data_IF_455193204560
#
_entry.id   IF_455193204560
#
_cell.length_a   1.000
_cell.length_b   1.000
_cell.length_c   1.000
_cell.angle_alpha   90.00
_cell.angle_beta   90.00
_cell.angle_gamma   90.00
#
_symmetry.space_group_name_H-M   'P 1'
#
loop_
_entity.id
_entity.type
_entity.pdbx_description
1 polymer ?
#
# COMPACT_ATOMS: atom_id res chain seq x y z
N UNK A 1 50.51 -66.97 -28.26
CA UNK A 1 50.31 -68.60 -27.92
C UNK A 1 48.41 -68.70 -27.70
N UNK A 2 47.79 -69.04 -28.49
CA UNK A 2 47.38 -69.85 -29.38
C UNK A 2 46.26 -69.48 -29.88
N UNK A 3 45.72 -69.34 -31.45
CA UNK A 3 44.43 -68.99 -32.40
C UNK A 3 43.88 -70.68 -32.25
N UNK A 4 42.56 -70.40 -31.80
CA UNK A 4 41.98 -72.02 -32.27
C UNK A 4 40.16 -71.52 -33.13
N UNK A 5 40.26 -71.74 -34.52
CA UNK A 5 38.98 -71.38 -34.93
C UNK A 5 38.19 -72.30 -35.15
N UNK A 6 37.32 -72.72 -35.27
CA UNK A 6 36.29 -73.71 -35.56
C UNK A 6 34.85 -72.97 -36.87
N UNK A 7 35.12 -73.72 -37.26
CA UNK A 7 34.03 -74.03 -38.75
C UNK A 7 32.58 -73.76 -38.54
N UNK A 8 32.09 -72.81 -39.51
CA UNK A 8 30.61 -73.25 -39.98
C UNK A 8 30.36 -74.16 -39.88
N UNK A 9 28.65 -74.53 -39.52
CA UNK A 9 27.77 -75.46 -40.15
C UNK A 9 26.30 -74.82 -40.19
N UNK A 10 25.58 -74.63 -41.28
CA UNK A 10 24.25 -73.92 -41.41
C UNK A 10 23.57 -74.75 -41.39
N UNK A 11 22.63 -74.65 -40.72
CA UNK A 11 21.32 -75.67 -40.54
C UNK A 11 20.27 -74.60 -40.59
N UNK A 12 19.46 -74.72 -41.55
CA UNK A 12 17.97 -74.18 -41.93
C UNK A 12 17.11 -74.49 -41.52
N UNK A 13 16.66 -73.92 -40.29
CA UNK A 13 15.20 -74.14 -39.93
C UNK A 13 14.18 -73.28 -40.75
N UNK A 14 12.93 -73.60 -41.58
CA UNK A 14 12.36 -72.54 -41.61
C UNK A 14 11.22 -72.88 -40.63
N UNK A 15 10.92 -71.88 -39.48
CA UNK A 15 9.88 -71.34 -39.25
C UNK A 15 9.08 -69.78 -39.10
N UNK A 16 7.85 -70.49 -40.03
CA UNK A 16 6.37 -69.99 -40.06
C UNK A 16 6.30 -68.03 -39.27
N UNK A 17 6.47 -67.04 -40.63
CA UNK A 17 5.89 -65.71 -40.37
C UNK A 17 4.46 -65.78 -39.72
N UNK A 18 4.64 -65.79 -38.51
CA UNK A 18 3.31 -64.72 -37.56
C UNK A 18 2.85 -63.65 -37.56
N UNK A 19 2.61 -63.30 -38.61
CA UNK A 19 1.88 -61.67 -38.83
C UNK A 19 0.92 -61.15 -37.74
N UNK A 20 0.93 -61.52 -36.47
CA UNK A 20 -0.15 -61.28 -36.00
C UNK A 20 -0.50 -59.87 -35.87
N UNK A 21 -1.43 -59.46 -36.93
CA UNK A 21 -2.44 -58.29 -37.10
C UNK A 21 -2.69 -57.79 -35.89
N UNK A 22 -2.11 -57.40 -35.05
CA UNK A 22 -2.59 -56.43 -33.81
C UNK A 22 -3.49 -55.69 -34.25
N UNK A 23 -4.86 -55.58 -34.42
CA UNK A 23 -5.92 -54.66 -35.06
C UNK A 23 -5.42 -53.53 -33.62
N UNK A 24 -4.76 -52.46 -33.70
CA UNK A 24 -4.65 -51.32 -32.74
C UNK A 24 -6.37 -50.57 -32.95
N UNK A 25 -6.68 -51.47 -31.51
CA UNK A 25 -8.27 -51.03 -31.37
C UNK A 25 -8.13 -49.15 -30.79
N UNK A 26 -7.97 -48.24 -31.74
CA UNK A 26 -7.74 -47.02 -31.13
C UNK A 26 -9.41 -46.51 -30.10
N UNK A 27 -8.86 -47.17 -29.14
CA UNK A 27 -9.73 -46.46 -27.73
C UNK A 27 -9.83 -44.83 -27.90
N UNK A 28 -10.39 -44.47 -28.62
CA UNK A 28 -10.89 -42.68 -28.21
C UNK A 28 -11.20 -42.82 -27.16
N UNK A 29 -10.12 -42.49 -26.25
CA UNK A 29 -10.75 -41.95 -24.94
C UNK A 29 -11.50 -40.48 -25.27
N UNK A 30 -12.77 -40.27 -25.14
CA UNK A 30 -13.17 -39.14 -25.33
C UNK A 30 -12.95 -38.24 -23.71
N UNK A 31 -12.17 -37.95 -24.20
CA UNK A 31 -11.87 -37.26 -22.41
C UNK A 31 -13.10 -36.70 -22.38
N UNK A 32 -14.02 -36.20 -21.28
CA UNK A 32 -15.08 -35.54 -20.98
C UNK A 32 -14.30 -33.61 -21.03
N UNK A 33 -15.37 -33.17 -21.99
CA UNK A 33 -14.76 -32.03 -21.89
C UNK A 33 -15.09 -31.46 -20.60
N UNK A 34 -13.68 -31.07 -19.72
CA UNK A 34 -14.05 -30.63 -18.30
C UNK A 34 -14.19 -29.04 -19.07
N UNK A 35 -15.00 -28.82 -19.26
CA UNK A 35 -15.29 -27.18 -19.09
C UNK A 35 -14.90 -26.91 -17.94
N UNK A 36 -13.10 -26.24 -18.14
CA UNK A 36 -13.04 -25.47 -17.24
C UNK A 36 -14.10 -24.36 -16.47
N UNK A 37 -14.97 -24.71 -15.46
CA UNK A 37 -15.00 -23.77 -15.34
C UNK A 37 -14.33 -22.69 -14.32
N UNK A 38 -14.26 -21.53 -15.20
CA UNK A 38 -13.69 -20.34 -14.73
C UNK A 38 -13.96 -19.97 -13.98
N UNK A 39 -13.09 -20.04 -12.31
CA UNK A 39 -13.70 -19.37 -11.04
C UNK A 39 -14.36 -18.13 -10.75
N UNK A 40 -15.46 -18.13 -11.71
CA UNK A 40 -16.29 -16.24 -11.10
C UNK A 40 -16.73 -15.97 -9.97
N UNK A 41 -15.40 -16.98 -9.21
CA UNK A 41 -15.63 -16.33 -7.70
C UNK A 41 -14.14 -14.99 -7.74
N UNK A 42 -14.28 -13.79 -8.49
CA UNK A 42 -13.34 -13.21 -7.66
C UNK A 42 -14.13 -12.33 -6.68
N UNK A 43 -14.33 -13.35 -5.72
CA UNK A 43 -15.05 -12.02 -4.65
C UNK A 43 -14.16 -10.54 -4.72
N UNK A 44 -14.51 -9.95 -4.90
CA UNK A 44 -14.03 -8.34 -4.99
C UNK A 44 -14.02 -8.22 -3.13
N UNK A 45 -13.01 -8.50 -2.55
CA UNK A 45 -12.56 -8.43 -1.12
C UNK A 45 -12.73 -6.85 -1.23
N UNK A 46 -13.27 -6.32 -0.55
CA UNK A 46 -13.35 -5.01 0.03
C UNK A 46 -12.15 -4.12 0.53
N UNK A 47 -11.48 -3.54 0.12
CA UNK A 47 -10.11 -2.86 1.13
C UNK A 47 -10.95 -1.34 1.57
N UNK A 48 -12.10 -1.79 2.63
CA UNK A 48 -12.60 -0.26 3.70
C UNK A 48 -12.09 -0.42 4.95
N UNK A 49 -11.08 0.90 4.93
CA UNK A 49 -10.48 0.97 6.10
C UNK A 49 -11.51 0.19 7.83
N UNK A 50 -11.15 0.19 8.60
CA UNK A 50 -11.72 -0.41 10.07
C UNK A 50 -11.28 0.49 10.89
N UNK A 51 -12.18 1.71 11.14
CA UNK A 51 -11.62 2.70 12.46
C UNK A 51 -11.17 1.78 13.40
N UNK A 52 -10.08 2.24 14.40
CA UNK A 52 -9.74 1.06 15.74
C UNK A 52 -11.20 1.01 16.89
N UNK A 53 -11.08 0.00 17.23
CA UNK A 53 -12.49 0.16 18.31
C UNK A 53 -12.21 1.00 19.67
N UNK A 54 -12.37 2.10 19.82
CA UNK A 54 -12.11 2.45 20.91
C UNK A 54 -13.21 3.31 21.99
N UNK A 55 -13.74 2.12 22.74
CA UNK A 55 -14.93 2.15 23.55
C UNK A 55 -14.55 3.84 24.69
N UNK A 56 -15.71 5.05 23.92
CA UNK A 56 -15.76 6.01 24.55
C UNK A 56 -14.43 6.86 24.63
N UNK A 57 -13.16 6.71 24.36
CA UNK A 57 -12.16 7.74 23.86
C UNK A 57 -12.25 8.15 22.77
N UNK A 58 -12.71 8.98 22.35
CA UNK A 58 -12.38 9.61 21.15
C UNK A 58 -10.81 10.71 21.35
N UNK A 59 -10.23 10.64 20.47
CA UNK A 59 -8.96 11.79 20.54
C UNK A 59 -9.85 13.08 21.01
N UNK A 60 -8.64 13.43 22.04
CA UNK A 60 -9.20 14.41 22.95
C UNK A 60 -9.63 15.72 21.64
N UNK A 61 -10.20 16.27 21.74
CA UNK A 61 -11.42 17.11 20.59
C UNK A 61 -10.04 17.72 19.73
N UNK A 62 -9.96 17.50 19.26
CA UNK A 62 -9.07 18.18 17.84
C UNK A 62 -9.60 19.81 17.71
N UNK A 63 -8.80 20.33 17.85
CA UNK A 63 -9.34 21.99 18.01
C UNK A 63 -9.52 22.43 17.10
N UNK A 64 -10.61 23.31 17.33
CA UNK A 64 -11.73 24.14 15.99
C UNK A 64 -10.69 25.24 15.17
N UNK A 65 -9.66 24.90 15.09
CA UNK A 65 -8.68 26.06 14.54
C UNK A 65 -8.33 25.76 13.16
N UNK A 66 -10.05 25.49 12.47
CA UNK A 66 -9.74 25.88 10.79
C UNK A 66 -9.56 27.88 10.99
N UNK A 67 -8.52 28.39 11.24
CA UNK A 67 -8.26 30.13 10.36
C UNK A 67 -8.30 29.75 8.94
N UNK A 68 -9.08 30.41 8.57
CA UNK A 68 -9.06 30.38 6.92
C UNK A 68 -8.04 31.46 6.84
N UNK A 69 -7.43 32.04 5.83
CA UNK A 69 -7.53 31.66 3.99
C UNK A 69 -6.60 31.51 3.42
N UNK A 70 -6.55 31.07 2.26
CA UNK A 70 -5.59 31.56 1.02
C UNK A 70 -6.88 32.03 0.22
N UNK A 71 -8.01 32.80 0.67
CA UNK A 71 -8.86 33.28 -0.17
C UNK A 71 -9.91 33.06 -1.04
N UNK A 72 -10.07 31.76 -1.47
CA UNK A 72 -11.42 31.18 -1.83
C UNK A 72 -11.29 29.36 -2.07
N UNK A 73 -10.02 29.13 -1.42
CA UNK A 73 -9.99 27.13 -1.51
C UNK A 73 -10.31 27.03 -0.61
N UNK A 74 -11.06 26.51 0.11
CA UNK A 74 -11.40 25.36 1.27
C UNK A 74 -10.71 24.25 0.29
N UNK A 75 -9.85 23.71 1.31
CA UNK A 75 -8.79 22.48 0.92
C UNK A 75 -7.61 22.57 0.03
N UNK A 76 -7.02 23.69 0.18
CA UNK A 76 -5.44 24.08 -0.06
C UNK A 76 -4.87 23.30 0.50
N UNK A 77 -4.86 22.20 1.27
CA UNK A 77 -4.27 21.21 1.87
C UNK A 77 -5.24 20.35 2.85
N UNK A 78 -4.96 18.92 2.66
CA UNK A 78 -5.64 17.86 2.78
C UNK A 78 -5.77 16.50 3.49
N UNK A 79 -5.34 16.75 4.77
CA UNK A 79 -4.88 14.80 5.30
C UNK A 79 -5.38 14.23 4.67
N UNK A 80 -4.50 12.88 4.10
CA UNK A 80 -5.40 11.53 3.45
C UNK A 80 -5.42 11.01 4.49
N UNK A 81 -6.45 10.91 5.52
CA UNK A 81 -6.44 10.32 7.08
C UNK A 81 -8.36 10.03 7.11
N UNK A 82 -8.62 9.32 8.37
CA UNK A 82 -9.47 8.81 8.67
C UNK A 82 -10.87 10.18 8.78
N UNK A 83 -11.60 9.85 9.29
CA UNK A 83 -13.18 11.42 9.46
C UNK A 83 -12.68 11.66 10.88
N UNK A 84 -12.03 10.34 11.98
CA UNK A 84 -12.13 10.55 13.19
C UNK A 84 -10.65 11.27 13.26
N UNK A 85 -9.73 11.26 12.40
CA UNK A 85 -8.31 12.60 12.53
C UNK A 85 -7.31 11.70 13.51
N UNK A 86 -7.33 10.28 13.41
CA UNK A 86 -6.48 9.28 14.41
C UNK A 86 -5.69 8.56 12.88
N UNK A 87 -4.60 7.67 13.22
CA UNK A 87 -3.90 7.28 12.29
C UNK A 87 -3.25 6.08 13.50
N UNK A 88 -3.07 5.19 13.59
CA UNK A 88 -2.46 3.76 13.70
C UNK A 88 -1.41 3.36 13.14
N UNK A 89 -0.36 3.39 13.71
CA UNK A 89 0.95 3.05 12.77
C UNK A 89 1.92 2.07 13.44
N UNK A 90 2.55 0.57 13.30
CA UNK A 90 3.36 -0.23 13.83
C UNK A 90 4.90 0.61 13.62
N UNK A 91 5.29 1.35 12.48
CA UNK A 91 6.35 1.72 12.15
C UNK A 91 6.85 3.10 13.22
N UNK A 92 8.24 2.99 13.58
CA UNK A 92 8.26 4.07 14.71
C UNK A 92 8.69 5.59 14.24
N UNK A 93 8.69 5.21 12.65
CA UNK A 93 8.94 6.73 11.51
C UNK A 93 7.85 6.49 10.46
N UNK A 94 6.78 6.81 10.93
CA UNK A 94 5.59 6.90 9.88
C UNK A 94 5.81 7.54 8.56
N UNK A 95 4.99 7.17 7.87
CA UNK A 95 4.91 8.20 6.44
C UNK A 95 3.14 8.58 6.41
N UNK A 96 3.32 10.41 6.78
CA UNK A 96 2.06 11.06 6.74
C UNK A 96 1.80 10.96 4.74
N UNK A 97 0.68 11.90 4.52
CA UNK A 97 -0.10 11.80 3.53
C UNK A 97 -0.73 12.95 3.53
N UNK A 98 -0.48 14.05 2.79
CA UNK A 98 -1.69 14.70 2.26
C UNK A 98 -1.74 15.40 0.82
N UNK A 99 -2.83 15.98 0.45
CA UNK A 99 -3.28 16.78 -0.98
C UNK A 99 -2.72 18.44 -0.94
N UNK A 100 -2.40 17.98 -1.87
CA UNK A 100 -1.88 19.96 -1.91
C UNK A 100 -2.81 20.20 -3.39
N UNK A 101 -3.77 21.31 -3.53
CA UNK A 101 -4.32 22.11 -4.15
C UNK A 101 -3.03 22.88 -4.69
N UNK A 102 -3.41 23.80 -5.95
CA UNK A 102 -2.82 24.59 -6.84
C UNK A 102 -2.44 26.27 -5.88
N UNK A 103 -0.95 26.12 -5.42
CA UNK A 103 -0.41 27.09 -4.45
C UNK A 103 0.89 27.65 -4.53
N UNK A 104 0.95 28.93 -4.83
CA UNK A 104 2.36 29.40 -4.58
C UNK A 104 3.00 29.16 -3.71
N UNK A 105 2.86 28.74 -2.67
CA UNK A 105 3.49 28.22 -1.32
C UNK A 105 4.41 27.02 -2.03
N UNK A 106 6.12 26.93 -1.56
CA UNK A 106 6.52 26.21 -1.73
C UNK A 106 7.33 25.02 -0.75
N UNK A 107 7.05 25.46 0.13
CA UNK A 107 6.77 24.57 1.64
C UNK A 107 5.95 24.73 2.47
N UNK A 108 6.16 23.73 3.54
CA UNK A 108 4.79 23.51 4.65
C UNK A 108 5.57 23.28 5.83
N UNK A 109 5.49 23.44 7.24
CA UNK A 109 5.88 23.47 8.24
C UNK A 109 4.54 22.35 9.21
N UNK A 110 6.11 21.14 9.11
CA UNK A 110 5.45 19.96 9.92
C UNK A 110 5.87 20.09 11.26
N UNK A 111 4.84 19.77 12.75
CA UNK A 111 4.84 19.80 14.00
C UNK A 111 4.61 18.39 14.39
N UNK A 112 5.28 18.02 15.18
CA UNK A 112 4.85 16.91 15.95
C UNK A 112 5.03 17.10 17.56
N UNK A 113 3.85 16.65 18.07
CA UNK A 113 4.13 17.17 19.48
C UNK A 113 3.47 15.66 20.67
N UNK A 114 4.02 15.28 21.38
CA UNK A 114 3.70 14.43 22.39
C UNK A 114 2.53 14.74 23.18
N UNK A 115 2.14 13.50 24.19
CA UNK A 115 0.84 13.69 24.87
C UNK A 115 0.63 14.98 25.81
N UNK A 116 1.94 15.46 26.27
CA UNK A 116 2.07 16.47 26.66
C UNK A 116 2.24 18.18 26.08
N UNK A 117 1.70 18.19 24.77
CA UNK A 117 2.37 18.99 23.97
C UNK A 117 3.76 19.32 23.95
N UNK A 118 4.52 18.52 24.45
CA UNK A 118 5.88 19.01 24.31
C UNK A 118 6.30 18.12 22.54
N UNK A 119 7.50 19.44 22.10
CA UNK A 119 7.95 18.93 21.22
C UNK A 119 8.90 17.78 20.70
N UNK A 120 7.99 17.11 19.72
CA UNK A 120 9.29 16.34 19.32
C UNK A 120 10.04 15.69 18.18
N UNK A 121 9.33 16.45 17.05
CA UNK A 121 10.00 16.83 16.31
C UNK A 121 9.46 18.19 15.32
N UNK A 122 10.00 18.88 14.35
CA UNK A 122 9.44 20.16 13.68
C UNK A 122 10.66 20.43 12.19
N UNK A 123 9.83 20.21 10.99
CA UNK A 123 10.76 20.31 10.34
C UNK A 123 10.01 21.11 8.94
N UNK A 124 10.60 21.49 7.85
CA UNK A 124 10.12 22.28 6.70
C UNK A 124 9.93 20.75 5.81
N UNK A 125 8.64 21.09 5.07
CA UNK A 125 8.33 19.76 4.05
C UNK A 125 8.18 20.69 2.82
N UNK A 126 8.71 20.02 1.45
CA UNK A 126 8.65 20.78 0.22
C UNK A 126 7.30 20.30 -0.21
N UNK A 127 6.33 21.42 -0.54
CA UNK A 127 5.17 20.95 -1.45
C UNK A 127 5.27 20.41 -2.76
N UNK A 128 5.05 20.02 -3.41
CA UNK A 128 4.87 19.53 -4.97
C UNK A 128 4.61 20.94 -6.08
N UNK A 129 5.10 21.26 -7.07
CA UNK A 129 5.08 22.33 -7.74
C UNK A 129 3.60 21.94 -8.49
N UNK A 130 2.94 21.16 -8.68
CA UNK A 130 1.85 20.61 -9.12
C UNK A 130 1.04 19.77 -7.97
N UNK A 131 -0.84 20.38 -8.44
CA UNK A 131 -1.46 19.38 -6.98
C UNK A 131 -1.42 18.17 -7.31
N UNK A 132 -1.70 17.68 -6.02
CA UNK A 132 -1.30 15.68 -5.66
C UNK A 132 -1.55 15.66 -4.45
N UNK A 133 -1.10 14.71 -4.33
CA UNK A 133 -0.89 13.54 -2.77
C UNK A 133 0.53 13.52 -3.05
N UNK A 134 1.03 14.26 -1.80
CA UNK A 134 2.14 14.15 -1.02
C UNK A 134 2.54 13.70 0.04
N UNK A 135 3.31 12.91 0.39
CA UNK A 135 4.28 12.34 1.36
C UNK A 135 5.89 13.03 2.39
N UNK A 136 5.30 12.84 3.32
CA UNK A 136 6.70 13.45 4.36
C UNK A 136 6.71 11.76 5.59
N UNK A 137 7.59 11.19 5.47
CA UNK A 137 8.51 10.49 6.21
C UNK A 137 9.01 10.76 7.49
N UNK A 138 8.87 10.55 8.91
CA UNK A 138 9.85 10.89 9.63
C UNK A 138 11.08 10.85 9.40
N UNK A 139 12.31 11.03 9.10
CA UNK A 139 13.70 11.23 8.80
C UNK A 139 13.97 10.33 10.14
N UNK A 140 15.09 9.93 9.88
CA UNK A 140 15.91 9.02 10.63
C UNK A 140 16.28 9.77 11.90
N UNK A 141 16.80 10.93 11.57
CA UNK A 141 17.12 11.69 12.76
C UNK A 141 16.13 12.48 13.85
N UNK A 142 14.90 12.22 13.34
CA UNK A 142 13.67 12.42 14.05
C UNK A 142 13.83 11.62 15.75
N UNK A 143 13.05 11.53 16.39
CA UNK A 143 13.13 10.80 17.68
C UNK A 143 11.63 9.20 17.24
N UNK A 144 12.06 8.13 17.07
CA UNK A 144 11.41 6.97 17.04
C UNK A 144 9.86 7.21 18.17
N UNK A 145 8.92 7.10 17.51
CA UNK A 145 7.10 7.17 18.23
C UNK A 145 7.61 5.81 19.08
N UNK A 146 7.04 5.79 20.21
CA UNK A 146 7.12 4.79 21.29
C UNK A 146 5.94 4.40 21.51
N UNK A 147 6.18 2.96 21.26
CA UNK A 147 4.58 2.04 21.51
C UNK A 147 3.66 2.43 22.40
N UNK A 148 2.31 2.43 22.16
CA UNK A 148 1.43 3.07 23.24
C UNK A 148 1.22 4.49 23.43
N UNK A 149 1.74 5.08 22.62
CA UNK A 149 1.66 6.39 22.93
C UNK A 149 1.14 7.01 21.45
N UNK A 150 0.18 8.11 21.70
CA UNK A 150 -0.13 9.17 20.86
C UNK A 150 0.39 10.40 20.70
N UNK A 151 0.76 10.94 19.29
CA UNK A 151 1.33 12.24 18.82
C UNK A 151 0.10 12.87 18.28
N UNK A 152 0.43 14.13 18.36
CA UNK A 152 -0.27 15.12 17.43
C UNK A 152 0.51 16.07 16.71
N UNK A 153 0.25 15.81 15.33
CA UNK A 153 0.86 16.51 14.38
C UNK A 153 -0.09 17.64 13.69
N UNK A 154 0.75 18.63 13.50
CA UNK A 154 0.25 19.52 12.29
C UNK A 154 1.14 19.94 11.56
N UNK A 155 0.36 20.29 10.60
CA UNK A 155 1.14 20.95 8.61
C UNK A 155 0.47 22.12 8.55
N UNK A 156 0.91 23.00 8.31
CA UNK A 156 1.09 24.58 8.29
C UNK A 156 1.64 25.43 7.19
N UNK A 157 0.54 25.70 6.16
CA UNK A 157 0.97 26.11 5.07
C UNK A 157 1.03 27.65 4.95
N UNK A 158 2.28 28.32 5.00
CA UNK A 158 1.96 29.85 4.32
C UNK A 158 1.79 30.20 2.86
N UNK A 159 0.58 30.73 2.97
CA UNK A 159 0.16 31.30 1.60
C UNK A 159 0.49 33.00 1.53
N UNK A 160 2.07 33.34 1.60
CA UNK A 160 1.69 34.96 1.82
C UNK A 160 1.27 35.41 0.20
N UNK A 161 1.07 36.23 -0.04
CA UNK A 161 0.34 37.00 -1.17
C UNK A 161 0.81 38.22 -1.37
N UNK A 162 0.91 38.94 -2.61
CA UNK A 162 0.80 40.35 -2.42
C UNK A 162 0.30 41.54 -1.42
N UNK A 163 -0.83 40.70 -1.01
CA UNK A 163 -2.40 41.79 -0.60
C UNK A 163 -2.14 40.96 1.18
N UNK A 164 -1.69 39.58 1.40
CA UNK A 164 -2.19 39.09 2.67
C UNK A 164 -1.29 37.87 3.11
N UNK A 165 -1.17 37.84 4.18
CA UNK A 165 -0.41 37.04 4.54
C UNK A 165 -1.24 35.91 5.43
N UNK A 166 -1.28 34.34 5.20
CA UNK A 166 -2.85 33.76 5.39
C UNK A 166 -2.10 32.46 5.97
N UNK A 167 -2.45 32.09 6.88
CA UNK A 167 -1.71 30.58 7.26
C UNK A 167 -2.62 29.40 7.53
N UNK A 168 -2.94 28.47 6.56
CA UNK A 168 -3.57 27.51 6.55
C UNK A 168 -2.95 25.98 7.32
N UNK A 169 -3.68 25.87 8.38
CA UNK A 169 -3.28 24.32 9.48
C UNK A 169 -4.40 23.57 9.15
N UNK A 170 -3.44 22.35 9.34
CA UNK A 170 -4.07 20.99 9.20
C UNK A 170 -3.22 20.16 10.54
N UNK A 171 -4.26 19.11 10.84
CA UNK A 171 -3.78 18.38 11.85
C UNK A 171 -4.54 16.98 11.93
N UNK A 172 -3.97 16.47 12.77
CA UNK A 172 -4.31 15.09 13.51
C UNK A 172 -3.44 14.47 14.13
N UNK A 173 -3.66 12.96 15.08
CA UNK A 173 -3.16 12.19 15.61
C UNK A 173 -2.64 10.85 15.28
N UNK A 174 -1.55 10.24 15.70
CA UNK A 174 -0.53 9.49 15.52
C UNK A 174 -0.45 8.27 16.29
N UNK A 175 -0.95 7.11 16.30
CA UNK A 175 -0.17 6.06 17.54
C UNK A 175 0.44 4.90 17.25
N UNK A 176 1.42 5.04 17.43
CA UNK A 176 2.25 4.14 17.25
C UNK A 176 1.65 2.51 18.28
N UNK A 177 1.60 1.36 17.89
CA UNK A 177 1.29 0.43 18.24
C UNK A 177 1.74 -1.43 17.75
N UNK A 178 1.69 -2.08 17.98
CA UNK A 178 2.53 -3.25 17.60
C UNK A 178 2.03 -4.16 17.19
N UNK A 179 1.54 -5.42 16.02
CA UNK A 179 1.31 -6.27 15.68
C UNK A 179 1.01 -7.60 16.59
N UNK A 180 -0.62 -7.50 16.41
CA UNK A 180 -1.02 -9.02 17.14
C UNK A 180 -0.27 -10.18 16.34
N UNK A 181 -0.31 -11.40 17.07
CA UNK A 181 -0.07 -12.46 16.61
C UNK A 181 -0.56 -12.68 14.84
N UNK A 182 -1.79 -12.70 14.75
CA UNK A 182 -3.04 -13.15 14.06
C UNK A 182 -2.06 -12.07 12.61
N UNK A 183 -2.17 -10.69 12.93
CA UNK A 183 -1.56 -10.20 11.95
C UNK A 183 -0.23 -10.49 11.24
N UNK A 184 0.62 -10.35 11.81
CA UNK A 184 1.75 -10.68 11.92
C UNK A 184 2.12 -11.91 10.96
N UNK A 185 1.30 -12.99 11.24
CA UNK A 185 1.37 -14.21 10.46
C UNK A 185 0.71 -13.85 9.21
N UNK A 186 -0.06 -13.07 8.96
CA UNK A 186 -0.92 -12.87 8.20
C UNK A 186 -0.08 -11.71 6.77
N UNK A 187 0.92 -11.09 7.23
CA UNK A 187 1.10 -9.95 6.96
C UNK A 187 2.64 -10.83 5.72
N UNK A 188 3.47 -11.62 6.79
CA UNK A 188 4.46 -12.22 6.69
C UNK A 188 4.11 -13.41 5.48
N UNK A 189 2.78 -14.09 5.32
CA UNK A 189 2.60 -14.83 4.32
C UNK A 189 2.02 -13.85 2.89
N UNK A 190 1.88 -12.60 3.21
CA UNK A 190 1.79 -12.00 2.64
C UNK A 190 2.48 -11.26 1.31
N UNK A 191 2.09 -11.43 0.08
CA UNK A 191 3.18 -10.24 -1.01
C UNK A 191 2.71 -9.04 -0.57
N UNK A 192 3.23 -7.85 -1.21
CA UNK A 192 3.74 -6.77 -0.78
C UNK A 192 1.73 -5.61 -1.28
N UNK A 193 1.62 -6.61 -2.50
CA UNK A 193 0.56 -6.25 -3.20
C UNK A 193 -1.02 -5.90 -2.46
N UNK A 194 -0.67 -7.03 -1.61
CA UNK A 194 -1.96 -7.39 -0.55
C UNK A 194 -1.75 -7.12 0.92
N UNK A 195 -0.72 -6.32 1.40
CA UNK A 195 -0.78 -6.03 2.55
C UNK A 195 -1.40 -4.76 3.09
N UNK A 196 -1.36 -3.62 1.81
CA UNK A 196 -2.30 -2.73 2.39
C UNK A 196 -4.26 -3.31 2.63
N UNK A 197 -4.62 -3.85 2.53
CA UNK A 197 -5.57 -4.77 2.82
C UNK A 197 -5.62 -5.39 4.41
N UNK A 198 -4.45 -5.66 4.56
CA UNK A 198 -4.26 -6.63 6.13
C UNK A 198 -4.02 -5.34 6.64
N UNK A 199 -3.30 -4.49 6.96
CA UNK A 199 -3.34 -3.15 7.79
C UNK A 199 -4.80 -2.32 7.91
N UNK A 200 -5.33 -2.43 6.69
CA UNK A 200 -6.84 -1.29 6.85
C UNK A 200 -7.71 -2.30 7.70
N UNK A 201 -7.56 -3.81 7.68
CA UNK A 201 -8.50 -4.60 8.28
C UNK A 201 -7.77 -4.65 10.00
N UNK A 202 -6.83 -4.45 10.05
CA UNK A 202 -6.47 -4.62 10.99
C UNK A 202 -5.85 -2.82 12.15
N UNK A 203 -6.78 -1.91 11.65
CA UNK A 203 -7.14 -0.49 11.90
C UNK A 203 -5.55 0.52 11.73
N UNK A 204 -4.62 -0.31 10.72
CA UNK A 204 -3.18 0.48 10.88
C UNK A 204 -3.42 1.23 9.40
N UNK A 205 -3.37 2.85 9.92
CA UNK A 205 -3.89 3.93 8.77
C UNK A 205 -2.63 4.04 7.84
N UNK A 206 -1.33 4.19 8.69
CA UNK A 206 -0.07 4.30 8.11
C UNK A 206 0.50 3.45 6.75
N UNK A 207 0.88 2.56 7.41
CA UNK A 207 1.00 1.44 6.36
C UNK A 207 -0.09 1.15 5.67
N UNK A 208 -0.92 1.31 5.92
CA UNK A 208 -2.58 0.73 4.60
C UNK A 208 -2.05 1.71 3.06
N UNK A 209 -2.05 3.52 3.79
CA UNK A 209 -2.10 4.17 2.63
C UNK A 209 -0.58 4.10 2.24
N UNK A 210 0.37 3.98 2.60
CA UNK A 210 1.74 4.01 2.48
C UNK A 210 1.82 2.66 1.23
N UNK A 211 1.38 1.66 1.84
CA UNK A 211 1.37 0.62 0.95
C UNK A 211 0.99 0.21 -0.47
N UNK A 212 -0.32 0.92 -0.57
CA UNK A 212 -1.09 0.90 -1.69
C UNK A 212 -0.57 2.20 -2.68
N UNK A 213 -0.39 3.22 -1.86
CA UNK A 213 0.72 4.42 -2.91
C UNK A 213 1.92 3.80 -3.20
N UNK A 214 2.61 3.52 -2.75
CA UNK A 214 4.05 2.69 -2.93
C UNK A 214 3.86 1.58 -4.17
N UNK A 215 2.56 0.31 -4.02
CA UNK A 215 2.49 -0.83 -4.92
C UNK A 215 1.69 0.37 -6.17
N UNK A 216 1.09 1.44 -6.21
CA UNK A 216 0.56 2.45 -7.51
C UNK A 216 1.99 3.22 -8.49
N UNK A 217 2.93 3.44 -7.68
CA UNK A 217 3.80 3.78 -7.98
C UNK A 217 4.57 2.88 -9.31
N UNK A 218 5.05 1.41 -8.38
CA UNK A 218 5.51 0.31 -9.04
C UNK A 218 4.91 -0.23 -10.33
N UNK A 219 3.49 -0.19 -10.12
CA UNK A 219 2.66 -0.95 -11.03
C UNK A 219 1.27 -0.03 -11.60
N UNK A 220 1.32 1.12 -12.04
CA UNK A 220 0.37 2.50 -12.25
C UNK A 220 -0.88 2.08 -12.60
N UNK A 221 -0.79 1.30 -13.87
CA UNK A 221 -2.00 0.30 -14.70
C UNK A 221 -2.49 -0.72 -14.06
N UNK A 222 -2.04 -1.39 -12.89
CA UNK A 222 -2.58 -2.48 -12.23
C UNK A 222 -4.15 -1.93 -11.89
N UNK A 223 -5.22 -2.62 -12.50
CA UNK A 223 -6.44 -2.57 -12.18
C UNK A 223 -7.13 -2.38 -10.59
N UNK A 224 -6.06 -3.67 -9.44
CA UNK A 224 -6.08 -4.12 -8.46
C UNK A 224 -5.64 -3.16 -7.72
N UNK A 225 -4.55 -2.01 -8.11
CA UNK A 225 -4.24 -0.92 -7.10
C UNK A 225 -4.89 -0.13 -7.18
N UNK A 226 -5.60 0.36 -8.35
CA UNK A 226 -6.36 1.22 -8.78
C UNK A 226 -7.88 1.82 -7.62
N UNK A 227 -8.35 -0.06 -7.48
CA UNK A 227 -9.41 -0.20 -7.08
C UNK A 227 -9.46 -0.15 -5.72
N UNK A 228 -8.00 -0.72 -5.12
CA UNK A 228 -7.67 -1.25 -3.47
C UNK A 228 -7.76 0.65 -3.07
N UNK A 229 -7.08 1.40 -4.18
CA UNK A 229 -6.53 3.32 -3.65
C UNK A 229 -8.14 3.53 -3.48
N UNK A 230 -9.33 3.71 -4.65
CA UNK A 230 -10.44 4.24 -4.80
C UNK A 230 -10.95 3.84 -3.18
N UNK A 231 -10.95 2.49 -3.23
CA UNK A 231 -11.69 1.79 -1.90
C UNK A 231 -11.29 2.39 -0.42
N UNK A 232 -10.07 2.60 -0.43
CA UNK A 232 -9.51 2.92 0.48
C UNK A 232 -9.67 4.70 0.85
N UNK A 233 -9.65 5.42 0.39
CA UNK A 233 -9.71 6.80 0.35
C UNK A 233 -11.30 6.82 0.57
N UNK A 234 -12.03 5.62 -0.59
CA UNK A 234 -13.56 6.39 -0.23
C UNK A 234 -13.83 5.86 1.27
N UNK A 235 -13.76 5.15 1.78
CA UNK A 235 -14.06 4.59 3.11
C UNK A 235 -13.86 4.97 4.25
N UNK A 236 -12.64 6.21 4.43
CA UNK A 236 -12.32 7.39 5.20
C UNK A 236 -13.17 8.75 4.58
N UNK A 237 -14.18 8.31 3.62
CA UNK A 237 -14.93 10.07 3.06
C UNK A 237 -13.85 10.49 1.95
N UNK A 238 -13.08 10.58 1.66
CA UNK A 238 -12.08 10.85 1.02
C UNK A 238 -11.82 10.57 -0.67
N UNK A 239 -13.39 10.60 -0.97
CA UNK A 239 -13.76 10.00 -2.54
C UNK A 239 -13.16 10.99 -3.42
N UNK A 240 -13.59 12.37 -3.19
CA UNK A 240 -12.97 13.33 -4.01
C UNK A 240 -11.50 13.23 -4.57
N UNK A 241 -10.77 12.45 -4.00
CA UNK A 241 -8.97 12.46 -4.08
C UNK A 241 -9.13 11.31 -4.58
N UNK A 242 -9.36 10.23 -4.92
CA UNK A 242 -9.17 9.05 -5.43
C UNK A 242 -8.71 9.12 -6.80
N UNK A 243 -8.46 9.75 -7.78
CA UNK A 243 -8.29 10.23 -9.18
C UNK A 243 -6.96 11.63 -9.01
N UNK A 244 -6.86 12.01 -7.55
CA UNK A 244 -5.72 13.19 -7.81
C UNK A 244 -4.38 12.12 -8.06
N UNK A 245 -3.43 12.66 -8.68
CA UNK A 245 -1.90 12.01 -9.13
C UNK A 245 -1.06 11.88 -7.55
N UNK A 246 -0.10 10.79 -7.38
CA UNK A 246 0.55 10.61 -6.92
C UNK A 246 1.74 11.33 -7.22
N UNK A 247 2.48 12.46 -6.44
CA UNK A 247 3.52 13.55 -7.25
C UNK A 247 4.99 13.32 -6.55
N UNK A 248 5.37 12.78 -5.31
CA UNK A 248 6.66 12.55 -4.35
C UNK A 248 6.76 11.45 -4.05
N UNK A 249 5.68 10.49 -3.88
CA UNK A 249 5.48 9.27 -3.16
C UNK A 249 6.51 8.02 -4.05
N UNK A 250 6.49 8.70 -5.73
CA UNK A 250 6.91 7.85 -6.50
C UNK A 250 8.88 7.34 -6.58
N UNK A 251 9.08 8.84 -5.90
CA UNK A 251 10.30 9.37 -6.05
C UNK A 251 11.52 8.36 -5.27
N UNK A 252 11.02 8.11 -4.12
CA UNK A 252 11.67 6.89 -2.76
C UNK A 252 11.72 5.46 -3.14
N UNK A 253 12.97 5.86 -4.28
CA UNK A 253 13.61 4.25 -4.66
C UNK A 253 14.71 4.84 -5.28
N UNK A 254 15.63 5.17 -4.29
CA UNK A 254 16.88 5.32 -4.56
C UNK A 254 17.75 5.70 -3.36
N UNK A 255 18.04 4.64 -2.43
CA UNK A 255 19.36 4.70 -1.86
C UNK A 255 19.65 3.31 -1.42
N UNK A 256 19.92 2.26 -2.40
CA UNK A 256 20.77 1.42 -2.00
C UNK A 256 22.08 1.88 -2.50
N UNK A 257 22.72 3.01 -2.10
CA UNK A 257 24.53 2.46 -2.80
C UNK A 257 25.09 3.40 -1.09
N UNK A 258 25.38 2.96 -0.37
CA UNK A 258 26.60 3.13 0.58
C UNK A 258 26.74 2.08 1.74
#
# INVERSE_FOLDING_TARGET
MTWIKKKLYLAAIPLSIGISIAAAVSVRANAPNVFAATPKNRTLISQSFTPPNREGKSPVTAGAATRGGCDTKQNLVTPLMPKEKLGLTFDERPTFYWHTSKSNAETAEFLLLDDNDDLVYEANVNLPKKPGIFAFTLPPEAPGLKTNKQYHWYLSVNCSSEETDDIVTVEGWVERTKPNLATWIKLNKSTPKYRSKIYADASIWHEAITNVAQQRCIAPYDSTMVLYWNQLLTSVGLKELVSESITNVCEVKNDDNK
#
